data_IF_523985342771
#
_entry.id   IF_523985342771
#
_cell.length_a   1.000
_cell.length_b   1.000
_cell.length_c   1.000
_cell.angle_alpha   90.00
_cell.angle_beta   90.00
_cell.angle_gamma   90.00
#
_symmetry.space_group_name_H-M   'P 1'
#
loop_
_entity.id
_entity.type
_entity.pdbx_description
1 polymer ?
#
# COMPACT_ATOMS: atom_id res chain seq x y z
N UNK A 1 -3.65 15.58 -11.60
CA UNK A 1 -4.43 15.05 -10.69
C UNK A 1 -5.84 14.00 -11.47
N UNK A 2 -6.06 12.78 -10.29
CA UNK A 2 -7.38 11.82 -10.86
C UNK A 2 -8.75 12.78 -11.01
N UNK A 3 -9.54 12.59 -11.67
CA UNK A 3 -10.84 13.14 -12.31
C UNK A 3 -11.28 12.17 -11.73
N UNK A 4 -11.67 12.76 -10.53
CA UNK A 4 -13.47 12.42 -9.44
C UNK A 4 -14.63 12.46 -10.22
N UNK A 5 -15.08 11.64 -10.80
CA UNK A 5 -16.49 11.53 -11.37
C UNK A 5 -17.56 11.92 -10.48
N UNK A 6 -18.77 12.36 -10.99
CA UNK A 6 -19.45 12.28 -9.84
C UNK A 6 -20.46 11.35 -9.31
N UNK A 7 -20.17 10.84 -8.12
CA UNK A 7 -19.99 9.48 -7.39
C UNK A 7 -19.51 8.76 -6.56
N UNK A 8 -18.17 9.24 -7.17
CA UNK A 8 -16.64 8.34 -7.05
C UNK A 8 -16.52 8.72 -5.26
N UNK A 9 -15.92 7.79 -4.72
CA UNK A 9 -15.57 8.29 -3.20
C UNK A 9 -14.39 9.43 -2.94
N UNK A 10 -14.53 10.10 -2.10
CA UNK A 10 -13.75 11.30 -2.22
C UNK A 10 -12.05 10.82 -1.72
N UNK A 11 -11.31 11.40 -2.31
CA UNK A 11 -9.85 10.96 -2.53
C UNK A 11 -9.32 11.24 -0.74
N UNK A 12 -8.72 10.00 -0.82
CA UNK A 12 -8.11 10.01 0.98
C UNK A 12 -7.77 10.95 1.36
N UNK A 13 -6.64 11.87 0.63
CA UNK A 13 -6.31 13.62 0.90
C UNK A 13 -7.26 14.21 1.46
N UNK A 14 -8.25 13.96 0.37
CA UNK A 14 -9.51 15.00 0.83
C UNK A 14 -10.65 14.52 1.86
N UNK A 15 -10.22 13.33 2.09
CA UNK A 15 -11.15 12.59 3.16
C UNK A 15 -10.40 12.96 4.56
N UNK A 16 -8.92 12.84 4.61
CA UNK A 16 -8.22 12.98 5.64
C UNK A 16 -7.45 14.68 5.55
N UNK A 17 -8.31 15.35 4.82
CA UNK A 17 -7.69 16.73 4.94
C UNK A 17 -8.06 17.50 6.27
N UNK A 18 -8.71 17.18 7.22
CA UNK A 18 -8.90 17.69 8.41
C UNK A 18 -8.24 17.04 9.42
N UNK A 19 -7.79 16.04 9.38
CA UNK A 19 -6.76 14.78 10.31
C UNK A 19 -7.09 13.73 9.73
N UNK A 20 -6.57 12.80 9.94
CA UNK A 20 -6.49 11.03 10.03
C UNK A 20 -8.15 10.25 10.11
N UNK A 21 -9.16 9.93 9.39
CA UNK A 21 -10.03 9.67 9.11
C UNK A 21 -10.34 8.52 8.73
N UNK A 22 -9.46 7.90 7.95
CA UNK A 22 -9.30 6.41 7.91
C UNK A 22 -7.92 6.04 7.64
N UNK A 23 -7.69 5.05 7.30
CA UNK A 23 -6.39 4.25 7.32
C UNK A 23 -6.16 2.64 7.84
N UNK A 24 -5.03 2.22 8.54
CA UNK A 24 -4.43 1.22 8.70
C UNK A 24 -3.91 0.79 9.74
N UNK A 25 -4.38 -0.09 10.94
CA UNK A 25 -3.77 -0.29 11.77
C UNK A 25 -2.99 -2.50 11.80
N UNK A 26 -1.95 -2.20 11.68
CA UNK A 26 -0.97 -2.92 11.37
C UNK A 26 0.14 -3.67 12.68
N UNK A 27 0.21 -5.30 12.67
CA UNK A 27 0.85 -5.54 13.05
C UNK A 27 2.88 -5.25 12.19
N UNK A 28 3.76 -5.26 13.07
CA UNK A 28 4.74 -4.71 12.21
C UNK A 28 5.68 -5.92 12.17
N UNK A 29 5.21 -7.40 12.61
CA UNK A 29 6.19 -8.44 12.02
C UNK A 29 5.20 -9.05 10.74
N UNK A 30 3.93 -9.29 10.36
CA UNK A 30 2.70 -9.45 9.90
C UNK A 30 2.93 -9.60 8.05
N UNK A 31 3.13 -10.87 7.63
CA UNK A 31 2.72 -11.41 6.36
C UNK A 31 1.72 -11.19 5.53
N UNK A 32 2.20 -10.96 4.56
CA UNK A 32 0.50 -11.47 3.63
C UNK A 32 -0.19 -10.17 3.84
N UNK A 33 -0.51 -9.34 4.78
CA UNK A 33 -1.80 -8.83 4.72
C UNK A 33 -2.45 -9.20 6.37
N UNK A 34 -1.66 -10.30 7.11
CA UNK A 34 -2.98 -11.00 7.59
C UNK A 34 -3.07 -10.46 8.80
N UNK A 35 -2.30 -9.72 9.86
CA UNK A 35 -2.60 -8.53 10.64
C UNK A 35 -2.49 -7.00 10.80
N UNK A 36 -3.50 -6.98 9.39
CA UNK A 36 -3.62 -5.43 9.02
C UNK A 36 -5.29 -5.09 8.97
N UNK A 37 -5.37 -4.05 9.99
CA UNK A 37 -7.32 -3.66 9.55
C UNK A 37 -7.42 -2.34 9.38
N UNK A 38 -8.18 -2.03 8.96
CA UNK A 38 -9.24 -1.02 8.23
C UNK A 38 -9.79 -0.27 9.12
N UNK A 39 -9.89 0.91 9.59
CA UNK A 39 -10.18 1.76 10.12
C UNK A 39 -10.83 3.03 9.67
N UNK A 40 -12.40 2.91 10.25
CA UNK A 40 -13.17 4.65 9.79
C UNK A 40 -13.09 5.39 10.89
N UNK A 41 -12.48 6.71 11.27
CA UNK A 41 -12.84 7.69 12.21
C UNK A 41 -11.95 7.16 14.02
N UNK A 42 -12.10 7.75 14.42
CA UNK A 42 -10.77 8.13 15.46
C UNK A 42 -11.73 6.29 16.73
N UNK A 43 -12.71 6.67 17.09
CA UNK A 43 -13.70 5.58 17.10
C UNK A 43 -13.46 4.18 17.10
N UNK A 44 -13.09 3.62 15.71
CA UNK A 44 -12.84 2.71 14.87
C UNK A 44 -11.49 2.56 15.13
N UNK A 45 -10.84 3.36 15.01
CA UNK A 45 -9.14 3.10 14.99
C UNK A 45 -8.98 2.80 16.69
N UNK A 46 -10.04 3.37 17.66
CA UNK A 46 -9.23 2.85 19.10
C UNK A 46 -9.64 1.23 19.52
N UNK A 47 -11.04 1.22 18.44
CA UNK A 47 -11.27 -0.08 18.64
C UNK A 47 -10.46 -1.40 18.15
N UNK A 48 -9.78 -0.89 16.81
CA UNK A 48 -8.93 -1.52 15.80
C UNK A 48 -7.60 -1.54 16.66
N UNK A 49 -7.02 -0.98 16.88
CA UNK A 49 -5.86 -0.91 18.19
C UNK A 49 -5.70 -1.40 19.38
N UNK A 50 -7.21 -2.09 19.71
CA UNK A 50 -7.31 -2.81 21.05
C UNK A 50 -7.53 -4.22 20.56
N UNK A 51 -8.06 -4.53 19.20
CA UNK A 51 -8.64 -5.86 19.07
C UNK A 51 -7.10 -6.33 18.29
N UNK A 52 -6.26 -5.74 17.57
CA UNK A 52 -5.15 -6.18 17.50
C UNK A 52 -4.19 -6.22 18.07
N UNK A 53 -3.72 -5.42 19.34
CA UNK A 53 -2.91 -5.52 20.46
C UNK A 53 -3.41 -7.00 21.56
N UNK A 54 -4.54 -7.33 21.25
CA UNK A 54 -5.16 -8.24 22.36
C UNK A 54 -5.70 -9.51 21.80
N UNK A 55 -5.04 -9.74 20.41
CA UNK A 55 -5.24 -11.13 19.40
C UNK A 55 -4.63 -11.79 20.62
N UNK A 56 -5.02 -13.70 20.30
CA UNK A 56 -4.84 -14.52 21.07
C UNK A 56 -2.68 -14.86 20.87
N UNK A 57 -1.91 -14.91 21.56
CA UNK A 57 -0.56 -15.18 21.28
C UNK A 57 0.42 -13.73 20.55
N UNK A 58 -0.64 -12.70 20.60
CA UNK A 58 0.00 -11.40 20.02
C UNK A 58 1.49 -10.90 21.37
N UNK A 59 2.36 -10.83 20.96
CA UNK A 59 3.41 -10.46 22.44
C UNK A 59 3.92 -9.02 21.96
N UNK A 60 3.08 -8.11 20.80
CA UNK A 60 3.71 -7.18 20.43
C UNK A 60 3.39 -5.99 21.43
N UNK A 61 4.04 -4.71 21.68
CA UNK A 61 4.12 -3.65 22.78
C UNK A 61 3.61 -2.79 21.68
N UNK A 62 3.56 -2.72 20.44
CA UNK A 62 2.92 -1.72 19.93
C UNK A 62 2.63 -2.26 18.33
N UNK A 63 1.70 -1.33 18.06
CA UNK A 63 0.76 -1.59 16.63
C UNK A 63 1.28 -0.42 15.51
N UNK A 64 1.27 -0.36 14.51
CA UNK A 64 1.55 0.77 13.93
C UNK A 64 0.48 1.49 12.96
N UNK A 65 0.22 2.67 12.78
CA UNK A 65 -1.41 3.07 12.43
C UNK A 65 -0.82 3.75 11.08
N UNK A 66 -1.05 3.81 9.75
CA UNK A 66 -1.03 4.36 8.73
C UNK A 66 -2.19 5.35 7.32
N UNK A 67 -2.13 5.89 7.52
CA UNK A 67 -3.03 6.49 6.87
C UNK A 67 -3.57 5.71 5.78
N UNK A 68 -4.76 5.80 5.31
CA UNK A 68 -5.41 5.39 4.22
C UNK A 68 -4.74 6.39 2.69
N UNK A 69 -4.01 5.53 1.92
CA UNK A 69 -3.78 5.97 0.28
C UNK A 69 -4.81 5.08 -0.55
N UNK A 70 -5.03 5.90 -1.42
CA UNK A 70 -5.90 5.04 -2.52
C UNK A 70 -4.96 5.19 -3.95
N UNK A 71 -5.09 3.27 -3.93
CA UNK A 71 -4.55 3.66 -5.02
C UNK A 71 -5.30 2.01 -6.14
N UNK A 72 -4.60 2.60 -7.51
CA UNK A 72 -5.73 1.29 -8.20
C UNK A 72 -4.76 0.29 -8.56
N UNK A 73 -3.91 -0.04 -7.99
CA UNK A 73 -2.63 -0.63 -8.27
C UNK A 73 -1.60 -0.67 -7.02
N UNK A 74 -0.79 -1.78 -6.24
CA UNK A 74 0.37 -1.16 -5.41
C UNK A 74 1.70 -1.53 -6.35
N UNK A 75 2.60 -0.73 -6.95
CA UNK A 75 3.34 -1.13 -7.59
C UNK A 75 4.73 -1.46 -7.02
N UNK A 76 5.70 -2.79 -7.32
CA UNK A 76 6.26 -3.35 -6.99
C UNK A 76 7.46 -3.96 -7.78
N UNK A 77 8.39 -2.86 -7.58
CA UNK A 77 9.87 -2.66 -7.62
C UNK A 77 11.27 -3.81 -7.59
N UNK A 78 11.57 -4.40 -8.04
CA UNK A 78 12.51 -6.00 -7.74
C UNK A 78 13.68 -4.84 -8.00
N UNK A 79 14.60 -4.43 -7.63
CA UNK A 79 16.21 -4.43 -7.87
C UNK A 79 17.33 -5.83 -7.27
N UNK A 80 17.73 -6.44 -8.60
CA UNK A 80 18.77 -7.43 -8.05
C UNK A 80 20.14 -6.59 -8.64
N UNK A 81 20.97 -6.27 -7.57
CA UNK A 81 22.32 -5.02 -8.06
C UNK A 81 23.52 -6.36 -8.53
N UNK A 82 24.28 -5.77 -9.77
CA UNK A 82 25.10 -7.21 -10.04
C UNK A 82 26.41 -7.21 -9.04
N UNK A 83 26.30 -6.70 -7.93
CA UNK A 83 27.07 -7.04 -7.27
C UNK A 83 27.37 -5.72 -5.73
N UNK A 84 28.36 -5.34 -4.96
CA UNK A 84 28.18 -4.57 -3.64
C UNK A 84 27.79 -2.82 -4.42
N UNK A 85 27.49 -2.53 -3.89
CA UNK A 85 26.93 -1.22 -4.23
C UNK A 85 27.88 -0.10 -3.53
N UNK A 86 28.61 0.92 -3.92
CA UNK A 86 29.22 1.88 -3.63
C UNK A 86 28.26 2.85 -3.33
N UNK A 87 28.49 3.79 -2.53
CA UNK A 87 27.80 5.20 -2.00
C UNK A 87 27.90 6.08 -3.31
N UNK A 88 26.04 6.15 -3.79
CA UNK A 88 26.44 7.19 -5.28
C UNK A 88 26.11 6.57 -6.43
N UNK A 89 26.02 5.01 -6.10
CA UNK A 89 25.47 4.19 -7.16
C UNK A 89 23.81 3.95 -7.19
N UNK A 90 23.19 4.08 -8.30
CA UNK A 90 22.31 3.95 -8.69
C UNK A 90 21.37 2.34 -9.13
N UNK A 91 20.38 1.64 -8.99
CA UNK A 91 19.79 0.65 -9.56
C UNK A 91 18.90 0.68 -9.75
N UNK A 92 18.30 0.34 -11.07
CA UNK A 92 17.35 0.43 -11.76
C UNK A 92 16.50 -1.17 -11.41
N UNK A 93 15.38 -0.92 -11.45
CA UNK A 93 14.50 -2.43 -10.97
C UNK A 93 15.09 -3.40 -12.55
N UNK A 94 14.99 -4.34 -12.12
CA UNK A 94 15.11 -5.60 -13.02
C UNK A 94 14.03 -5.90 -13.57
N UNK A 95 12.62 -5.82 -12.41
CA UNK A 95 11.01 -6.08 -12.73
C UNK A 95 9.96 -5.49 -11.83
N UNK A 96 9.72 -4.96 -12.42
CA UNK A 96 8.32 -4.05 -12.20
C UNK A 96 6.75 -5.07 -12.11
N UNK A 97 6.33 -5.21 -11.04
CA UNK A 97 4.83 -5.63 -10.65
C UNK A 97 4.10 -4.82 -10.06
N UNK A 98 2.58 -4.76 -10.82
CA UNK A 98 1.37 -3.99 -10.03
C UNK A 98 0.48 -4.93 -9.63
N UNK A 99 0.30 -4.90 -8.30
CA UNK A 99 -1.19 -5.78 -7.61
C UNK A 99 -2.43 -4.68 -7.71
N UNK A 100 -3.14 -5.57 -8.12
CA UNK A 100 -4.97 -4.92 -7.95
C UNK A 100 -5.35 -6.05 -6.61
N UNK A 101 -5.65 -4.66 -5.40
CA UNK A 101 -6.31 -5.70 -4.94
C UNK A 101 -8.01 -6.28 -4.84
N UNK A 102 -8.04 -7.33 -4.69
CA UNK A 102 -9.39 -7.98 -4.93
C UNK A 102 -10.35 -7.31 -3.46
N UNK A 103 -11.55 -8.02 -3.96
CA UNK A 103 -12.31 -8.28 -2.96
C UNK A 103 -11.46 -8.81 -1.11
N UNK A 104 -11.79 -8.23 -0.49
CA UNK A 104 -11.37 -8.73 0.99
C UNK A 104 -12.38 -9.06 1.98
N UNK A 105 -11.84 -9.91 2.62
CA UNK A 105 -13.13 -10.99 3.58
C UNK A 105 -12.52 -9.99 5.13
N UNK A 106 -13.76 -9.18 5.50
CA UNK A 106 -13.34 -8.66 6.23
C UNK A 106 -14.42 -9.56 7.75
N UNK A 107 -15.24 -10.54 7.33
CA UNK A 107 -15.92 -11.12 8.21
C UNK A 107 -14.72 -12.12 9.06
N UNK A 108 -13.75 -12.37 8.51
CA UNK A 108 -12.96 -13.85 9.12
C UNK A 108 -11.80 -12.89 10.36
N UNK A 109 -11.82 -11.81 10.68
CA UNK A 109 -11.27 -10.81 11.67
C UNK A 109 -9.71 -11.16 11.21
N UNK A 110 -9.23 -10.15 12.60
CA UNK A 110 -7.82 -10.67 12.57
C UNK A 110 -6.89 -11.94 12.34
N UNK A 111 -6.11 -12.19 11.19
CA UNK A 111 -5.26 -13.42 11.02
C UNK A 111 -6.09 -14.08 9.84
N UNK A 112 -7.54 -13.87 9.76
CA UNK A 112 -7.77 -15.00 8.90
C UNK A 112 -8.05 -13.48 7.67
N UNK A 113 -8.01 -12.73 8.05
CA UNK A 113 -8.35 -11.45 6.35
C UNK A 113 -7.38 -11.27 5.30
N UNK A 114 -8.33 -12.56 4.43
CA UNK A 114 -7.29 -12.65 3.19
C UNK A 114 -7.70 -11.70 1.88
N UNK A 115 -6.93 -11.06 1.38
CA UNK A 115 -7.66 -10.63 -0.28
C UNK A 115 -6.83 -11.11 -1.00
N UNK A 116 -7.65 -11.08 -2.14
CA UNK A 116 -7.44 -11.93 -3.86
C UNK A 116 -5.90 -11.09 -4.13
N UNK A 117 -5.19 -11.18 -4.85
CA UNK A 117 -4.53 -10.51 -5.21
C UNK A 117 -4.28 -10.66 -7.08
N UNK A 118 -4.55 -9.70 -8.03
CA UNK A 118 -4.45 -9.76 -9.32
C UNK A 118 -2.97 -9.25 -9.36
N UNK A 119 -2.20 -10.36 -10.20
CA UNK A 119 -0.73 -9.67 -10.54
C UNK A 119 -1.45 -8.72 -12.07
N UNK A 120 -0.98 -7.67 -12.60
CA UNK A 120 -1.07 -6.96 -13.62
C UNK A 120 0.23 -6.69 -14.27
N UNK A 121 0.12 -6.71 -15.44
CA UNK A 121 1.62 -6.05 -16.20
C UNK A 121 1.64 -4.64 -16.85
N UNK A 122 2.45 -3.92 -16.99
CA UNK A 122 2.04 -2.66 -16.99
C UNK A 122 1.43 -2.54 -18.42
N UNK A 123 0.96 -3.59 -19.49
CA UNK A 123 -0.08 -2.86 -20.77
C UNK A 123 -1.63 -3.12 -19.85
N UNK A 124 -1.93 -3.97 -18.99
CA UNK A 124 -3.19 -3.69 -18.31
C UNK A 124 -3.71 -2.71 -17.37
N UNK A 125 -2.51 -2.18 -16.43
CA UNK A 125 -2.37 -1.15 -15.85
C UNK A 125 -2.73 0.26 -17.07
N UNK A 126 -1.89 0.36 -17.90
CA UNK A 126 -2.24 1.05 -19.15
C UNK A 126 -3.56 1.22 -19.48
N UNK A 127 -4.30 -0.05 -19.63
CA UNK A 127 -5.86 -0.09 -20.45
C UNK A 127 -6.65 0.78 -19.33
N UNK A 128 -5.84 0.08 -17.65
CA UNK A 128 -6.88 0.36 -16.64
C UNK A 128 -7.05 1.92 -17.05
N UNK A 129 -5.95 2.85 -17.28
CA UNK A 129 -5.77 4.20 -17.25
C UNK A 129 -5.92 4.74 -18.55
N UNK A 130 -6.88 4.14 -19.09
CA UNK A 130 -7.32 4.64 -20.74
C UNK A 130 -6.11 5.13 -21.31
N UNK A 131 -4.54 4.22 -21.27
CA UNK A 131 -3.33 4.63 -21.89
C UNK A 131 -2.71 5.99 -21.77
N UNK A 132 -3.20 6.44 -20.38
CA UNK A 132 -2.19 7.10 -19.72
C UNK A 132 -0.60 7.09 -19.36
N UNK A 133 0.38 7.14 -20.51
CA UNK A 133 1.54 6.60 -20.34
C UNK A 133 2.67 7.76 -19.52
N UNK A 134 1.97 8.94 -19.60
CA UNK A 134 2.33 9.93 -18.64
C UNK A 134 2.41 9.58 -17.48
N UNK A 135 1.06 9.62 -16.71
CA UNK A 135 0.99 8.98 -15.41
C UNK A 135 1.75 7.66 -14.87
N UNK A 136 1.88 6.84 -15.91
CA UNK A 136 2.63 5.21 -15.82
C UNK A 136 4.27 6.16 -15.58
N UNK A 137 4.97 6.63 -16.37
CA UNK A 137 6.51 6.93 -16.28
C UNK A 137 6.77 7.76 -15.59
N UNK A 138 5.62 8.55 -15.09
CA UNK A 138 6.06 9.75 -14.06
C UNK A 138 5.85 8.86 -12.21
N UNK A 139 5.01 7.68 -12.34
CA UNK A 139 4.71 7.32 -11.66
C UNK A 139 6.73 6.34 -11.41
N UNK A 140 5.97 5.98 -12.43
CA UNK A 140 7.55 4.43 -12.32
C UNK A 140 9.22 5.40 -11.86
N UNK A 141 9.23 6.88 -12.68
CA UNK A 141 10.82 7.51 -12.23
C UNK A 141 10.22 7.73 -10.77
N UNK A 142 9.72 8.60 -9.96
CA UNK A 142 9.02 9.16 -8.56
C UNK A 142 9.14 7.47 -7.62
N UNK A 143 8.83 6.15 -8.04
CA UNK A 143 9.27 5.31 -7.28
C UNK A 143 10.90 4.27 -7.57
N UNK A 144 11.15 4.65 -8.46
CA UNK A 144 12.67 4.19 -8.59
C UNK A 144 13.48 5.89 -7.69
N UNK A 145 12.96 6.63 -7.90
CA UNK A 145 13.93 7.86 -7.21
C UNK A 145 14.02 7.58 -5.91
N UNK A 146 12.69 7.21 -5.25
CA UNK A 146 12.22 6.81 -4.03
C UNK A 146 13.28 5.86 -3.47
N UNK A 147 13.00 5.01 -4.13
CA UNK A 147 13.70 3.68 -3.92
C UNK A 147 15.19 3.34 -3.74
N UNK A 148 15.92 4.27 -3.91
CA UNK A 148 17.15 4.96 -4.67
C UNK A 148 17.68 5.09 -3.04
N UNK A 149 16.90 5.72 -2.38
CA UNK A 149 17.45 6.66 -0.90
C UNK A 149 16.99 5.39 0.20
N UNK A 150 16.68 4.27 -0.13
CA UNK A 150 16.42 3.00 0.67
C UNK A 150 16.99 2.12 0.17
N UNK A 151 17.87 2.07 -0.83
CA UNK A 151 19.13 1.13 -1.34
C UNK A 151 20.52 1.45 -0.99
N UNK A 152 20.44 3.19 -1.29
CA UNK A 152 21.96 3.43 -0.79
C UNK A 152 22.03 3.41 1.10
N UNK A 153 20.98 2.98 1.74
CA UNK A 153 21.47 3.02 3.27
C UNK A 153 21.72 1.12 3.83
#
# INVERSE_FOLDING_TARGET
>A
PYRTEPGDPPAPSAVNKDGVKKGVVKLGWSWENRFVMVFNGLQSLQAKMVEMMTIAGCTASQCLVQEWVDFDFEMRLYFLPPGALVPGDTVEPTRIECNEWGQRDEFGGPGNCRASFRKLGEKQCLERWEGDVTAWESAKRQAVDVSQFVIAW
#
